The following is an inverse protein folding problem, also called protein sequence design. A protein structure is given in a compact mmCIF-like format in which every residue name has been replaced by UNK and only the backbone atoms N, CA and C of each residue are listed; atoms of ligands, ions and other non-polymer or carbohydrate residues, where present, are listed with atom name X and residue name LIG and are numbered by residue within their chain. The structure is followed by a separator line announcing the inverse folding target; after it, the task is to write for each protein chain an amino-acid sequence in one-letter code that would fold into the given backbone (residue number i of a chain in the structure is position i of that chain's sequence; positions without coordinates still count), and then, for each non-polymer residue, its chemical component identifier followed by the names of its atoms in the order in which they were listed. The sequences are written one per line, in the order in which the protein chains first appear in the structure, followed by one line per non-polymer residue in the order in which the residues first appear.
data_IF_975591112192
#
_entry.id   IF_975591112192
#
_cell.length_a   1.000
_cell.length_b   1.000
_cell.length_c   1.000
_cell.angle_alpha   90.00
_cell.angle_beta   90.00
_cell.angle_gamma   90.00
#
_symmetry.space_group_name_H-M   'P 1'
#
loop_
_entity.id
_entity.type
_entity.pdbx_description
1 polymer ?
#
# COMPACT_ATOMS: atom_id res chain seq x y z
N UNK A 1 -11.51 -29.93 -1.88
CA UNK A 1 -10.81 -28.79 -1.25
C UNK A 1 -9.79 -28.24 -2.46
N UNK A 2 -9.78 -26.85 -2.76
CA UNK A 2 -8.54 -26.16 -3.92
C UNK A 2 -7.69 -26.53 -3.75
N UNK A 3 -7.27 -27.21 -4.62
CA UNK A 3 -5.66 -27.29 -4.51
C UNK A 3 -4.28 -26.44 -5.37
N UNK A 4 -4.19 -26.04 -3.97
CA UNK A 4 -3.01 -24.43 -4.34
C UNK A 4 -1.95 -24.97 -4.55
N UNK A 5 -1.24 -25.99 -4.68
CA UNK A 5 0.17 -26.88 -4.95
C UNK A 5 0.34 -26.03 -6.27
N UNK A 6 -0.50 -25.77 -7.28
CA UNK A 6 -0.35 -25.78 -8.54
C UNK A 6 -0.72 -23.88 -8.97
N UNK A 7 -0.48 -23.17 -7.91
CA UNK A 7 -0.64 -21.80 -7.93
C UNK A 7 0.54 -21.08 -8.31
N UNK A 8 0.86 -20.91 -9.69
CA UNK A 8 2.12 -20.54 -9.98
C UNK A 8 1.28 -19.09 -9.90
N UNK A 9 2.93 -18.15 -9.08
CA UNK A 9 2.62 -17.15 -9.03
C UNK A 9 3.46 -16.12 -9.98
N UNK A 10 2.63 -15.96 -10.98
CA UNK A 10 3.10 -15.72 -12.17
C UNK A 10 3.33 -13.73 -11.30
N UNK A 11 5.23 -13.61 -11.54
CA UNK A 11 5.36 -11.93 -11.24
C UNK A 11 5.64 -11.98 -12.71
N UNK A 12 4.03 -11.13 -12.98
CA UNK A 12 3.85 -10.23 -13.87
C UNK A 12 4.43 -8.75 -13.43
N UNK A 13 5.79 -7.88 -13.66
CA UNK A 13 6.22 -6.65 -13.62
C UNK A 13 4.94 -6.19 -14.70
N UNK A 14 4.08 -5.41 -13.44
CA UNK A 14 3.39 -4.70 -13.62
C UNK A 14 3.85 -3.33 -14.18
N UNK A 15 3.94 -2.87 -15.82
CA UNK A 15 4.77 -1.32 -16.31
C UNK A 15 4.13 -0.60 -15.64
N UNK A 16 5.14 0.15 -14.49
CA UNK A 16 4.51 1.41 -13.62
C UNK A 16 4.95 2.68 -14.71
N UNK A 17 5.48 2.78 -15.64
CA UNK A 17 6.09 3.99 -16.55
C UNK A 17 4.80 5.15 -16.10
N UNK A 18 3.44 4.68 -17.05
CA UNK A 18 2.39 6.26 -16.80
C UNK A 18 2.44 5.87 -15.08
N UNK A 19 2.36 5.60 -14.38
CA UNK A 19 1.71 5.84 -12.82
C UNK A 19 3.00 7.06 -12.17
N UNK A 20 4.26 6.47 -12.63
CA UNK A 20 5.49 7.06 -12.02
C UNK A 20 5.40 8.23 -12.70
N UNK A 21 4.98 8.61 -14.13
CA UNK A 21 5.47 9.75 -15.29
C UNK A 21 4.09 10.52 -14.70
N UNK A 22 3.00 10.33 -14.47
CA UNK A 22 2.18 11.09 -13.86
C UNK A 22 2.30 11.53 -12.73
N UNK A 23 2.73 10.85 -11.42
CA UNK A 23 2.80 11.30 -10.02
C UNK A 23 4.03 12.12 -10.26
N UNK A 24 5.16 12.19 -10.71
CA UNK A 24 6.67 12.82 -11.02
C UNK A 24 5.88 14.59 -11.27
N UNK A 25 4.95 14.46 -11.90
CA UNK A 25 4.18 16.19 -12.52
C UNK A 25 3.55 16.39 -11.35
N UNK A 26 2.79 15.66 -10.05
CA UNK A 26 1.91 16.05 -8.88
C UNK A 26 2.90 16.46 -8.07
N UNK A 27 2.37 18.26 -7.22
CA UNK A 27 2.69 18.38 -6.18
C UNK A 27 2.47 17.55 -4.64
N UNK A 28 3.14 17.96 -3.84
CA UNK A 28 2.61 17.44 -2.94
C UNK A 28 1.56 18.51 -1.81
N UNK A 29 0.74 17.47 -1.27
CA UNK A 29 -0.88 17.93 -0.65
C UNK A 29 -1.67 18.50 -1.78
N UNK A 30 -1.38 18.07 -3.32
CA UNK A 30 -2.33 17.72 -4.32
C UNK A 30 -3.36 16.74 -4.33
N UNK A 31 -4.44 16.89 -4.96
CA UNK A 31 -6.12 15.68 -4.79
C UNK A 31 -6.01 15.70 -6.16
N UNK A 32 -5.28 14.53 -6.60
CA UNK A 32 -5.40 14.04 -7.66
C UNK A 32 -7.05 13.35 -8.04
N UNK A 33 -7.60 13.18 -9.06
CA UNK A 33 -8.91 12.38 -9.65
C UNK A 33 -8.28 11.89 -11.00
N UNK A 34 -8.51 10.40 -10.68
CA UNK A 34 -8.38 9.65 -11.92
C UNK A 34 -9.18 9.08 -12.85
N UNK A 35 -9.56 8.94 -13.50
CA UNK A 35 -10.85 8.00 -14.17
C UNK A 35 -10.42 6.57 -14.45
N UNK A 36 -11.36 5.59 -14.20
CA UNK A 36 -11.12 4.09 -14.23
C UNK A 36 -11.40 3.70 -15.87
N UNK A 37 -10.32 2.98 -16.57
CA UNK A 37 -10.58 2.67 -17.96
C UNK A 37 -11.32 1.45 -17.51
N UNK A 38 -12.30 1.02 -18.88
CA UNK A 38 -13.38 -0.52 -18.89
C UNK A 38 -12.13 -1.62 -18.44
N UNK A 39 -12.80 -2.45 -17.34
CA UNK A 39 -12.34 -3.37 -17.08
C UNK A 39 -11.16 -2.94 -16.00
N UNK A 40 -10.99 -1.89 -15.26
CA UNK A 40 -9.98 -1.61 -14.27
C UNK A 40 -10.92 -1.53 -13.00
N UNK A 41 -10.09 -1.91 -12.04
CA UNK A 41 -10.76 -1.70 -10.69
C UNK A 41 -10.05 -0.45 -9.97
N UNK A 42 -11.00 0.09 -8.97
CA UNK A 42 -10.35 0.69 -8.08
C UNK A 42 -9.45 0.25 -7.49
N UNK A 43 -9.22 -0.98 -7.19
CA UNK A 43 -8.27 -1.54 -6.15
C UNK A 43 -7.09 -2.19 -6.89
N UNK A 44 -7.16 -2.47 -8.21
CA UNK A 44 -5.81 -2.59 -9.17
C UNK A 44 -5.10 -1.34 -9.48
N UNK A 45 -5.90 -0.02 -9.67
CA UNK A 45 -5.41 1.02 -9.94
C UNK A 45 -4.66 1.60 -8.62
N UNK A 46 -5.47 1.38 -7.44
CA UNK A 46 -5.05 2.07 -6.35
C UNK A 46 -3.60 1.49 -6.09
N UNK A 47 -3.61 0.26 -6.43
CA UNK A 47 -2.42 -1.00 -6.00
C UNK A 47 -1.29 -0.40 -7.22
N UNK A 48 -1.18 -0.31 -7.88
CA UNK A 48 -0.45 -0.03 -9.14
C UNK A 48 -0.10 1.73 -8.39
N UNK A 49 -0.88 2.16 -8.46
CA UNK A 49 -0.16 3.95 -7.94
C UNK A 49 0.51 3.59 -6.69
N UNK A 50 0.67 2.67 -5.90
CA UNK A 50 0.95 2.74 -4.37
C UNK A 50 2.49 2.20 -4.76
N UNK A 51 2.38 1.30 -5.42
CA UNK A 51 4.04 0.94 -6.07
C UNK A 51 4.95 2.22 -6.39
N UNK A 52 4.17 2.64 -7.39
CA UNK A 52 4.62 4.14 -7.93
C UNK A 52 5.33 4.99 -6.84
N UNK A 53 4.37 4.96 -6.11
CA UNK A 53 4.65 6.44 -5.12
C UNK A 53 5.85 5.60 -4.03
N UNK A 54 5.67 4.79 -4.01
CA UNK A 54 6.75 3.73 -2.88
C UNK A 54 8.12 4.08 -3.80
N UNK A 55 8.25 3.55 -5.16
CA UNK A 55 9.49 4.47 -5.51
C UNK A 55 9.62 5.41 -5.64
N UNK A 56 8.82 6.43 -5.71
CA UNK A 56 9.02 8.01 -5.68
C UNK A 56 9.37 8.79 -4.38
N UNK A 57 9.40 7.57 -3.23
CA UNK A 57 9.42 8.25 -1.62
C UNK A 57 8.17 9.09 -1.56
N UNK A 58 7.12 9.17 -1.83
CA UNK A 58 6.00 9.58 -1.62
C UNK A 58 4.83 8.57 -0.88
N UNK A 59 3.58 9.18 -0.59
CA UNK A 59 2.43 8.09 -0.47
C UNK A 59 1.20 9.35 -1.44
N UNK A 60 0.19 7.91 -0.71
CA UNK A 60 -1.24 8.46 -1.30
C UNK A 60 -1.93 8.10 -0.47
N UNK A 61 -2.63 9.27 -0.07
CA UNK A 61 -3.52 9.11 0.73
C UNK A 61 -5.27 8.94 -0.05
N UNK A 62 -5.73 7.80 0.19
CA UNK A 62 -7.02 7.37 -0.32
C UNK A 62 -7.93 8.21 0.04
N UNK A 63 -8.66 8.99 -0.91
CA UNK A 63 -10.11 9.73 -0.64
C UNK A 63 -11.41 9.39 -1.45
N UNK A 64 -12.78 9.28 -0.88
CA UNK A 64 -13.70 8.73 -1.07
C UNK A 64 -13.65 8.99 -2.66
N UNK A 65 -13.78 7.84 -3.49
CA UNK A 65 -13.85 8.32 -4.73
C UNK A 65 -15.31 7.99 -5.42
N UNK A 66 -15.88 8.29 -6.26
CA UNK A 66 -17.13 7.72 -7.41
C UNK A 66 -17.32 6.64 -7.50
N UNK A 67 -17.71 5.39 -8.35
CA UNK A 67 -17.45 4.27 -8.79
C UNK A 67 -16.02 4.35 -9.90
N UNK A 68 -16.60 5.16 -10.83
CA UNK A 68 -15.66 5.35 -12.16
C UNK A 68 -14.49 5.90 -12.22
N UNK A 69 -13.87 6.48 -10.39
CA UNK A 69 -12.71 7.10 -10.25
C UNK A 69 -12.16 6.57 -9.06
N UNK A 70 -10.84 7.42 -8.76
CA UNK A 70 -10.21 6.75 -7.71
C UNK A 70 -9.55 8.60 -7.65
N UNK A 71 -9.52 8.59 -6.27
CA UNK A 71 -9.50 9.96 -5.93
C UNK A 71 -8.31 9.92 -4.36
N UNK A 72 -7.15 10.56 -4.77
CA UNK A 72 -6.15 10.74 -3.44
C UNK A 72 -5.45 11.83 -3.33
N UNK A 73 -4.45 11.96 -2.48
CA UNK A 73 -3.95 12.73 -2.40
C UNK A 73 -2.30 12.76 -2.10
N UNK A 74 -1.80 13.68 -2.76
CA UNK A 74 0.02 13.01 -2.48
C UNK A 74 0.17 13.97 -1.16
N UNK A 75 0.95 12.62 -0.71
CA UNK A 75 1.45 13.32 0.57
C UNK A 75 2.96 13.09 1.10
N UNK A 76 3.70 13.51 1.99
CA UNK A 76 5.44 12.86 1.93
C UNK A 76 5.26 11.56 2.43
N UNK A 77 6.24 10.96 1.95
CA UNK A 77 6.82 9.47 2.87
C UNK A 77 6.91 9.90 3.99
N UNK A 78 6.66 10.48 5.10
CA UNK A 78 6.36 10.78 6.27
C UNK A 78 6.61 9.22 6.48
N UNK A 79 7.90 8.44 6.94
CA UNK A 79 7.58 7.54 7.84
C UNK A 79 6.44 8.11 9.03
N UNK A 80 5.32 6.57 8.84
CA UNK A 80 4.81 6.70 10.36
C UNK A 80 5.64 6.35 11.11
N UNK A 81 6.55 7.67 12.11
CA UNK A 81 7.26 6.80 13.09
C UNK A 81 6.32 6.53 14.53
N UNK A 82 6.09 5.13 13.87
CA UNK A 82 5.25 4.29 15.07
C UNK A 82 6.68 4.68 16.29
N UNK A 83 6.27 5.87 17.02
CA UNK A 83 7.05 6.89 17.83
C UNK A 83 5.97 5.68 19.20
N UNK A 84 7.01 4.11 19.24
CA UNK A 84 6.75 3.15 20.02
C UNK A 84 7.47 3.74 20.88
N UNK A 85 7.39 3.82 22.12
CA UNK A 85 8.07 4.27 23.84
C UNK A 85 8.78 2.85 23.49
N UNK A 86 10.29 3.10 24.25
CA UNK A 86 10.78 1.99 24.53
C UNK A 86 9.90 0.98 25.41
N UNK A 87 8.95 1.33 25.67
CA UNK A 87 8.62 0.55 26.69
C UNK A 87 7.29 -0.52 26.22
N UNK A 88 6.57 0.47 25.33
CA UNK A 88 5.33 -0.21 24.41
C UNK A 88 6.27 -1.43 23.68
N UNK A 89 7.28 -0.95 22.93
CA UNK A 89 7.98 -2.21 22.23
C UNK A 89 8.95 -3.11 23.21
N UNK A 90 9.07 -3.41 24.75
CA UNK A 90 9.49 -4.32 25.16
C UNK A 90 8.32 -4.74 25.29
N UNK A 91 6.54 -4.26 25.89
CA UNK A 91 5.70 -4.99 25.77
C UNK A 91 5.06 -5.95 24.85
N UNK A 92 5.20 -5.40 24.24
CA UNK A 92 5.21 -6.08 22.72
C UNK A 92 5.75 -7.71 22.98
N UNK A 93 7.43 -7.12 22.57
CA UNK A 93 7.84 -8.53 22.72
C UNK A 93 7.58 -9.42 23.90
N UNK A 94 7.76 -9.32 25.30
CA UNK A 94 7.16 -10.13 26.42
C UNK A 94 5.72 -10.56 26.39
N UNK A 95 4.89 -10.05 25.51
CA UNK A 95 3.68 -10.15 24.90
C UNK A 95 4.09 -11.27 24.17
N UNK A 96 5.01 -11.31 22.53
CA UNK A 96 5.19 -12.58 22.00
C UNK A 96 5.76 -13.14 22.08
N UNK A 97 7.08 -13.48 23.65
CA UNK A 97 7.90 -14.56 24.20
C UNK A 97 6.53 -14.77 25.07
N UNK A 98 5.51 -14.49 25.72
CA UNK A 98 4.41 -15.78 26.39
C UNK A 98 3.59 -16.09 25.95
N UNK A 99 3.14 -15.55 24.45
CA UNK A 99 2.20 -16.39 23.94
C UNK A 99 3.67 -17.52 22.71
N UNK A 100 4.36 -17.52 22.22
CA UNK A 100 5.21 -18.53 22.12
C UNK A 100 5.51 -19.89 23.10
N UNK A 101 5.76 -19.56 24.48
CA UNK A 101 5.83 -20.27 25.44
C UNK A 101 4.54 -21.16 25.24
N UNK A 102 3.65 -20.65 25.78
CA UNK A 102 2.45 -21.17 25.89
C UNK A 102 1.18 -22.36 24.71
N UNK A 103 2.49 -22.14 23.58
CA UNK A 103 2.25 -22.93 22.16
C UNK A 103 3.09 -24.27 21.79
N UNK A 104 3.92 -24.10 22.99
CA UNK A 104 4.68 -24.96 23.35
C UNK A 104 4.81 -26.09 24.13
N UNK A 105 3.37 -26.16 24.64
CA UNK A 105 3.14 -27.33 25.96
C UNK A 105 2.01 -27.68 25.53
#
# INVERSE_FOLDING_TARGET
MPDFSKAVIGTVTEDLSEYLAFLKKRALSEVCEVPLKPGETTRKVMRAFNKAADQLGIRLARIVSSEDSVRFKVVPQERRKVNLSPEARRARVEKAKATRASKRH
#
